data_IF_464808244218
#
_entry.id   IF_464808244218
#
_cell.length_a   1.000
_cell.length_b   1.000
_cell.length_c   1.000
_cell.angle_alpha   90.00
_cell.angle_beta   90.00
_cell.angle_gamma   90.00
#
_symmetry.space_group_name_H-M   'P 1'
#
loop_
_entity.id
_entity.type
_entity.pdbx_description
1 polymer ?
#
# COMPACT_ATOMS: atom_id res chain seq x y z
N UNK A 1 -0.29 -46.19 3.35
CA UNK A 1 -1.02 -44.73 3.29
C UNK A 1 -0.07 -44.28 4.29
N UNK A 2 0.54 -44.94 4.81
CA UNK A 2 1.10 -43.70 6.14
C UNK A 2 2.40 -43.02 6.04
N UNK A 3 2.64 -43.39 4.60
CA UNK A 3 4.21 -42.75 4.29
C UNK A 3 3.24 -41.32 3.38
N UNK A 4 2.42 -41.01 2.74
CA UNK A 4 1.73 -39.30 2.52
C UNK A 4 1.21 -38.81 4.10
N UNK A 5 0.95 -39.44 5.14
CA UNK A 5 1.02 -38.72 5.95
C UNK A 5 2.37 -37.91 6.85
N UNK A 6 3.21 -38.80 6.19
CA UNK A 6 4.67 -37.70 7.06
C UNK A 6 5.49 -37.35 6.01
N UNK A 7 5.10 -36.30 4.78
CA UNK A 7 6.38 -36.51 3.63
C UNK A 7 5.35 -34.75 3.72
N UNK A 8 6.67 -33.67 3.94
CA UNK A 8 5.87 -32.67 3.68
C UNK A 8 5.55 -32.11 2.10
N UNK A 9 4.83 -31.10 1.71
CA UNK A 9 4.45 -30.41 0.21
C UNK A 9 5.51 -30.33 -0.59
N UNK A 10 6.63 -29.39 0.24
CA UNK A 10 8.33 -28.90 -0.70
C UNK A 10 8.85 -30.25 -0.72
N UNK A 11 8.97 -30.99 0.01
CA UNK A 11 9.64 -32.38 -0.14
C UNK A 11 9.35 -33.26 -1.34
N UNK A 12 7.83 -33.01 -1.53
CA UNK A 12 7.08 -33.74 -2.82
C UNK A 12 7.11 -32.82 -4.04
N UNK A 13 7.42 -31.95 -3.86
CA UNK A 13 7.46 -31.06 -4.77
C UNK A 13 8.90 -30.91 -5.37
N UNK A 14 10.13 -31.48 -4.55
CA UNK A 14 11.46 -31.05 -4.79
C UNK A 14 11.52 -32.40 -5.61
N UNK A 15 10.97 -33.59 -4.81
CA UNK A 15 10.81 -34.95 -5.76
C UNK A 15 10.69 -34.95 -7.44
N UNK A 16 9.36 -34.57 -7.08
CA UNK A 16 8.81 -34.82 -9.01
C UNK A 16 8.93 -33.53 -9.79
N UNK A 17 9.73 -32.24 -9.89
CA UNK A 17 9.63 -31.55 -10.11
C UNK A 17 9.86 -31.70 -11.72
N UNK A 18 10.82 -32.69 -11.82
CA UNK A 18 11.06 -32.72 -13.07
C UNK A 18 10.26 -34.37 -13.92
N UNK A 19 9.42 -34.80 -13.10
CA UNK A 19 8.49 -35.96 -13.80
C UNK A 19 7.24 -34.83 -14.24
N UNK A 20 6.84 -34.19 -13.21
CA UNK A 20 5.34 -34.03 -13.38
C UNK A 20 5.25 -32.13 -12.96
N UNK A 21 5.84 -31.44 -13.63
CA UNK A 21 5.93 -29.89 -13.46
C UNK A 21 4.91 -29.17 -13.44
N UNK A 22 3.62 -29.35 -14.26
CA UNK A 22 2.13 -29.17 -14.43
C UNK A 22 1.16 -29.43 -13.06
N UNK A 23 1.28 -30.20 -12.61
CA UNK A 23 0.44 -31.34 -11.82
C UNK A 23 0.91 -30.18 -9.98
N UNK A 24 2.14 -30.80 -10.09
CA UNK A 24 3.05 -29.61 -8.88
C UNK A 24 1.88 -28.25 -9.18
N UNK A 25 1.96 -27.30 -10.26
CA UNK A 25 1.92 -26.12 -10.03
C UNK A 25 0.10 -26.11 -9.45
N UNK A 26 -0.34 -26.88 -10.27
CA UNK A 26 -2.01 -27.22 -10.17
C UNK A 26 -2.19 -27.23 -8.65
N UNK A 27 -1.35 -27.87 -7.43
CA UNK A 27 -1.52 -28.21 -6.35
C UNK A 27 -0.91 -26.86 -5.80
N UNK A 28 0.14 -26.00 -5.93
CA UNK A 28 0.59 -25.19 -5.70
C UNK A 28 -0.76 -24.16 -5.52
N UNK A 29 -1.04 -23.93 -6.66
CA UNK A 29 -2.34 -23.11 -7.17
C UNK A 29 -3.66 -22.93 -6.14
N UNK A 30 -3.80 -24.28 -6.68
CA UNK A 30 -4.81 -24.91 -5.11
C UNK A 30 -4.37 -24.76 -3.30
N UNK A 31 -3.21 -24.95 -3.32
CA UNK A 31 -2.36 -24.65 -1.67
C UNK A 31 -2.77 -23.24 -1.45
N UNK A 32 -2.56 -21.93 -2.42
CA UNK A 32 -2.96 -20.68 -2.00
C UNK A 32 -4.32 -20.42 -2.24
N UNK A 33 -5.63 -21.42 -2.55
CA UNK A 33 -6.84 -20.47 -2.80
C UNK A 33 -6.95 -20.91 -0.89
N UNK A 34 -7.89 -19.79 -0.16
CA UNK A 34 -8.44 -19.90 1.37
C UNK A 34 -9.34 -21.36 1.24
N UNK A 35 -9.18 -22.02 1.90
CA UNK A 35 -10.29 -23.20 2.14
C UNK A 35 -11.70 -22.71 2.94
N UNK A 36 -11.65 -21.27 3.23
CA UNK A 36 -12.81 -20.68 4.10
C UNK A 36 -13.05 -19.43 3.65
N UNK A 37 -14.40 -18.98 3.53
CA UNK A 37 -14.92 -17.88 3.57
C UNK A 37 -14.83 -16.70 4.51
N UNK A 38 -14.08 -17.44 5.76
CA UNK A 38 -14.15 -16.42 6.81
C UNK A 38 -13.11 -15.61 6.82
N UNK A 39 -12.06 -15.56 5.79
CA UNK A 39 -11.41 -14.41 5.87
C UNK A 39 -11.55 -13.25 4.63
N UNK A 40 -13.04 -13.51 3.76
CA UNK A 40 -13.58 -12.76 3.30
C UNK A 40 -14.87 -12.01 4.54
N UNK A 41 -15.30 -12.67 5.29
CA UNK A 41 -15.83 -11.70 6.43
C UNK A 41 -15.34 -11.00 7.08
N UNK A 42 -13.99 -11.39 7.69
CA UNK A 42 -12.86 -10.91 8.09
C UNK A 42 -12.93 -9.47 7.50
N UNK A 43 -12.57 -9.72 6.50
CA UNK A 43 -12.62 -8.33 5.05
C UNK A 43 -13.61 -7.55 4.59
N UNK A 44 -14.99 -7.99 5.09
CA UNK A 44 -16.06 -6.92 5.20
C UNK A 44 -16.01 -6.05 6.60
N UNK A 45 -15.62 -6.78 7.57
CA UNK A 45 -15.53 -6.09 8.74
C UNK A 45 -14.65 -5.45 8.75
N UNK A 46 -13.48 -5.18 8.35
CA UNK A 46 -12.30 -4.05 8.01
C UNK A 46 -13.08 -2.83 7.02
N UNK A 47 -13.27 -3.36 6.61
CA UNK A 47 -14.23 -2.79 4.86
C UNK A 47 -15.36 -1.81 5.86
N UNK A 48 -15.69 -2.71 6.49
CA UNK A 48 -17.36 -1.16 7.61
C UNK A 48 -16.51 -0.93 8.51
N UNK A 49 -15.57 -1.07 8.70
CA UNK A 49 -14.39 -0.30 10.04
C UNK A 49 -13.76 1.27 9.32
N UNK A 50 -13.16 1.07 7.74
CA UNK A 50 -12.50 1.95 6.68
C UNK A 50 -13.76 2.73 6.74
N UNK A 51 -14.92 2.37 6.35
CA UNK A 51 -15.90 3.20 6.00
C UNK A 51 -16.95 3.42 6.70
N UNK A 52 -16.41 3.75 7.97
CA UNK A 52 -17.86 4.37 8.51
C UNK A 52 -18.20 5.74 7.58
N UNK A 53 -19.87 5.96 9.03
CA UNK A 53 -20.34 6.62 8.27
C UNK A 53 -19.81 8.28 7.92
N UNK A 54 -18.97 8.54 9.00
CA UNK A 54 -18.89 10.05 9.07
C UNK A 54 -17.17 9.71 8.06
N UNK A 55 -17.24 8.75 6.97
CA UNK A 55 -15.98 8.42 6.20
C UNK A 55 -16.02 8.03 4.55
N UNK A 56 -17.74 8.35 4.78
CA UNK A 56 -18.58 7.94 3.11
C UNK A 56 -18.00 8.13 2.31
N UNK A 57 -17.30 8.90 2.07
CA UNK A 57 -16.57 9.94 1.14
C UNK A 57 -15.24 9.46 0.30
N UNK A 58 -14.47 8.53 1.31
CA UNK A 58 -13.53 7.85 1.06
C UNK A 58 -13.40 7.04 -0.54
N UNK A 59 -12.00 7.71 -1.01
CA UNK A 59 -12.03 7.02 -2.78
C UNK A 59 -12.01 5.53 -2.63
N UNK A 60 -12.44 4.84 -3.17
CA UNK A 60 -12.06 3.10 -3.68
C UNK A 60 -10.42 2.83 -3.51
N UNK A 61 -9.92 3.98 -4.22
CA UNK A 61 -8.16 3.73 -4.01
C UNK A 61 -7.83 3.67 -3.14
N UNK A 62 -8.26 4.75 -1.95
CA UNK A 62 -7.97 5.10 -0.40
C UNK A 62 -8.49 3.72 0.43
N UNK A 63 -9.43 3.86 0.78
CA UNK A 63 -9.79 2.28 0.84
C UNK A 63 -9.38 0.96 0.34
N UNK A 64 -8.98 0.89 -0.85
CA UNK A 64 -7.71 -0.19 -1.42
C UNK A 64 -6.60 -0.50 -0.47
N UNK A 65 -6.14 0.71 -0.06
CA UNK A 65 -4.83 0.85 0.38
C UNK A 65 -5.14 0.56 1.85
N UNK A 66 -6.03 1.31 2.51
CA UNK A 66 -5.88 1.31 3.92
C UNK A 66 -6.45 -0.43 4.01
N UNK A 67 -7.33 -1.10 2.98
CA UNK A 67 -7.36 -2.83 3.70
C UNK A 67 -6.16 -3.61 3.23
N UNK A 68 -5.45 -3.16 2.23
CA UNK A 68 -3.76 -3.54 2.25
C UNK A 68 -3.19 -3.39 3.50
N UNK A 69 -3.11 -2.56 4.28
CA UNK A 69 -2.62 -2.53 5.22
C UNK A 69 -3.25 -2.95 6.26
N UNK A 70 -4.55 -3.09 6.97
CA UNK A 70 -5.18 -3.58 8.01
C UNK A 70 -4.89 -5.63 7.52
N UNK A 71 -4.96 -5.93 6.45
CA UNK A 71 -5.11 -7.37 6.33
C UNK A 71 -3.94 -8.05 6.06
N UNK A 72 -2.56 -7.51 5.54
CA UNK A 72 -1.00 -7.67 4.92
C UNK A 72 0.17 -7.28 6.60
N UNK A 73 -0.44 -6.29 7.34
CA UNK A 73 0.91 -5.47 7.86
C UNK A 73 0.52 -6.67 9.43
N UNK A 74 2.01 -6.52 9.89
CA UNK A 74 1.99 -7.58 11.10
C UNK A 74 0.50 -7.01 12.01
N UNK A 75 0.52 -7.83 13.69
CA UNK A 75 -0.06 -7.56 14.50
C UNK A 75 0.44 -6.37 15.17
N UNK A 76 -0.38 -5.62 15.92
CA UNK A 76 -0.26 -4.44 16.44
C UNK A 76 1.23 -4.54 17.26
N UNK A 77 1.06 -5.53 18.29
CA UNK A 77 1.78 -6.15 19.05
C UNK A 77 3.43 -6.25 18.60
N UNK A 78 3.72 -6.64 17.37
CA UNK A 78 5.07 -7.51 16.62
C UNK A 78 4.81 -6.16 15.46
N UNK A 79 4.25 -5.07 15.24
CA UNK A 79 4.66 -3.78 14.30
C UNK A 79 5.97 -3.05 14.73
N UNK A 80 7.05 -3.42 13.86
CA UNK A 80 8.10 -2.31 13.98
C UNK A 80 7.75 -1.19 13.01
N UNK A 81 7.53 -0.24 13.76
CA UNK A 81 7.08 1.32 13.18
C UNK A 81 8.51 1.82 12.54
N UNK A 82 9.77 1.41 12.98
CA UNK A 82 11.15 2.48 12.38
C UNK A 82 11.04 2.17 10.77
N UNK A 83 10.37 1.51 10.00
CA UNK A 83 11.10 1.39 8.71
C UNK A 83 10.19 2.88 8.36
N UNK A 84 8.66 3.41 8.24
CA UNK A 84 8.03 4.10 8.10
C UNK A 84 7.86 5.43 8.78
N UNK A 85 9.24 5.45 10.34
CA UNK A 85 9.58 6.86 10.44
C UNK A 85 10.74 7.22 9.79
N UNK A 86 11.60 6.27 9.30
CA UNK A 86 12.53 6.56 8.19
C UNK A 86 12.54 6.95 7.24
N UNK A 87 11.18 6.29 6.37
CA UNK A 87 10.26 6.94 5.39
C UNK A 87 10.36 8.33 5.54
N UNK A 88 9.62 8.61 6.74
CA UNK A 88 9.02 9.88 6.78
C UNK A 88 9.72 11.20 7.27
N UNK A 89 11.19 10.43 7.89
CA UNK A 89 12.40 11.56 8.32
C UNK A 89 12.77 11.64 6.80
N UNK A 90 13.17 10.80 5.49
CA UNK A 90 13.81 11.14 4.69
C UNK A 90 12.96 11.82 3.38
N UNK A 91 11.69 11.35 3.35
CA UNK A 91 11.08 11.50 2.71
C UNK A 91 9.96 12.80 1.99
N UNK A 92 9.98 13.39 3.47
CA UNK A 92 9.44 14.58 3.46
C UNK A 92 10.59 15.59 3.26
N UNK A 93 10.30 16.18 1.58
CA UNK A 93 10.75 17.53 1.75
C UNK A 93 9.71 19.05 2.72
N UNK A 94 10.14 18.67 3.97
CA UNK A 94 9.88 19.85 4.96
C UNK A 94 9.55 20.80 4.34
N UNK A 95 8.32 21.27 3.58
CA UNK A 95 8.47 23.19 3.84
C UNK A 95 8.80 23.90 4.56
N UNK A 96 10.31 24.04 3.96
CA UNK A 96 10.49 25.03 4.99
C UNK A 96 9.78 25.92 5.32
N UNK A 97 9.89 26.23 6.99
CA UNK A 97 8.58 27.00 7.16
C UNK A 97 8.81 28.20 6.75
N UNK A 98 8.00 28.71 6.28
CA UNK A 98 8.05 30.18 5.19
C UNK A 98 8.34 30.61 6.35
N UNK A 99 9.47 31.65 5.98
CA UNK A 99 9.65 32.43 7.60
C UNK A 99 9.12 33.25 7.52
N UNK A 100 8.20 33.58 8.78
CA UNK A 100 6.90 34.45 8.90
C UNK A 100 8.09 35.91 8.56
N UNK A 101 7.96 36.88 7.73
CA UNK A 101 8.53 37.91 6.87
C UNK A 101 7.97 38.94 8.08
N UNK A 102 9.09 38.99 9.23
CA UNK A 102 8.75 40.23 10.18
C UNK A 102 8.19 41.52 9.47
N UNK A 103 7.19 41.96 9.25
CA UNK A 103 6.87 43.83 9.11
C UNK A 103 7.27 44.18 7.69
N UNK A 104 6.33 44.55 6.68
CA UNK A 104 6.06 45.85 6.75
C UNK A 104 4.58 45.57 6.02
N UNK A 105 3.65 46.30 7.24
CA UNK A 105 2.36 47.24 6.24
C UNK A 105 2.32 47.67 5.27
N UNK A 106 2.47 48.22 4.64
CA UNK A 106 2.24 49.31 3.74
C UNK A 106 0.77 48.59 2.58
N UNK A 107 0.18 50.06 2.79
CA UNK A 107 -0.73 50.84 1.63
C UNK A 107 -1.89 49.09 1.39
N UNK A 108 -3.23 49.83 1.95
CA UNK A 108 -4.67 49.34 1.51
C UNK A 108 -4.49 49.90 0.17
N UNK A 109 -5.68 48.84 -0.48
CA UNK A 109 -5.99 49.31 -1.53
C UNK A 109 -6.68 48.26 -2.58
N UNK A 110 -8.09 48.07 -2.24
CA UNK A 110 -9.68 48.11 -3.21
C UNK A 110 -9.74 46.70 -2.96
N UNK A 111 -11.46 46.48 -1.86
CA UNK A 111 -11.43 45.34 -2.03
C UNK A 111 -12.63 45.50 -3.80
N UNK A 112 -12.48 43.98 -4.84
CA UNK A 112 -13.07 43.72 -5.51
C UNK A 112 -13.85 42.38 -4.88
N UNK A 113 -14.88 41.88 -5.44
CA UNK A 113 -15.91 41.03 -4.64
C UNK A 113 -16.09 40.26 -5.79
N UNK A 114 -14.84 38.86 -5.44
CA UNK A 114 -14.99 37.46 -6.21
C UNK A 114 -14.62 36.43 -5.46
N UNK A 115 -15.91 35.75 -5.39
CA UNK A 115 -16.00 34.88 -4.29
C UNK A 115 -15.14 33.62 -4.78
N UNK A 116 -14.43 33.04 -3.95
CA UNK A 116 -12.74 32.21 -3.64
C UNK A 116 -13.67 30.76 -4.47
N UNK A 117 -13.55 30.18 -4.90
CA UNK A 117 -13.05 28.67 -5.70
C UNK A 117 -12.17 28.22 -4.58
N UNK A 118 -12.35 27.50 -3.25
CA UNK A 118 -11.77 26.66 -2.69
C UNK A 118 -10.77 25.83 -3.69
N UNK A 119 -10.09 25.82 -4.24
CA UNK A 119 -9.08 25.14 -5.04
C UNK A 119 -7.71 25.17 -4.06
N UNK A 120 -8.33 23.56 -2.97
CA UNK A 120 -7.25 22.90 -2.24
C UNK A 120 -6.23 22.26 -3.11
N UNK A 121 -5.52 22.87 -4.15
CA UNK A 121 -4.35 22.15 -4.41
C UNK A 121 -3.95 21.71 -3.38
N UNK A 122 -4.03 20.31 -2.92
CA UNK A 122 -2.98 19.78 -2.13
C UNK A 122 -0.90 19.56 -2.83
N UNK A 123 -0.18 21.14 -2.81
CA UNK A 123 1.15 20.72 -3.52
C UNK A 123 1.94 19.72 -3.22
N UNK A 124 1.68 19.22 -1.92
CA UNK A 124 2.57 17.71 -1.79
C UNK A 124 2.61 16.46 -2.20
N UNK A 125 1.27 16.08 -2.75
CA UNK A 125 0.88 14.43 -3.43
C UNK A 125 1.59 14.10 -4.76
N UNK A 126 1.80 14.93 -5.75
CA UNK A 126 2.57 14.76 -6.81
C UNK A 126 4.08 14.12 -6.88
N UNK A 127 4.85 14.36 -6.12
CA UNK A 127 6.25 13.84 -5.57
C UNK A 127 6.21 12.50 -5.40
N UNK A 128 5.34 12.12 -4.28
CA UNK A 128 5.52 10.47 -4.02
C UNK A 128 4.76 10.15 -4.76
N UNK A 129 3.64 10.30 -5.24
CA UNK A 129 3.51 9.09 -6.90
C UNK A 129 4.46 9.27 -7.77
N UNK A 130 5.16 10.63 -8.08
CA UNK A 130 5.92 9.96 -9.51
C UNK A 130 7.43 9.30 -8.75
N UNK A 131 7.56 9.18 -7.61
CA UNK A 131 8.61 8.64 -6.91
C UNK A 131 8.40 7.03 -6.59
N UNK A 132 7.47 7.12 -6.67
CA UNK A 132 6.25 5.50 -6.44
C UNK A 132 6.88 4.53 -8.27
N UNK A 133 6.47 5.44 -8.82
CA UNK A 133 6.12 4.93 -9.95
C UNK A 133 7.33 4.82 -10.70
N UNK A 134 7.79 5.71 -10.56
CA UNK A 134 9.55 5.73 -11.08
C UNK A 134 10.48 4.57 -10.80
N UNK A 135 10.44 3.98 -9.06
CA UNK A 135 10.83 2.91 -8.28
C UNK A 135 10.35 1.87 -8.75
N UNK A 136 8.84 1.81 -9.00
CA UNK A 136 8.60 0.35 -9.95
C UNK A 136 9.16 -0.19 -11.18
N UNK A 137 8.93 1.56 -12.28
CA UNK A 137 9.39 1.13 -13.53
C UNK A 137 10.65 0.89 -13.64
N UNK A 138 11.57 0.77 -12.81
CA UNK A 138 13.40 1.25 -12.63
C UNK A 138 13.39 -0.02 -11.62
N UNK A 139 12.64 -1.23 -11.45
CA UNK A 139 12.71 -2.45 -10.67
C UNK A 139 12.11 -3.50 -11.57
N UNK A 140 11.34 -3.10 -12.45
CA UNK A 140 10.61 -3.90 -13.64
C UNK A 140 11.70 -3.81 -14.81
N UNK A 141 12.88 -2.95 -15.27
CA UNK A 141 13.70 -3.44 -16.61
C UNK A 141 14.72 -3.77 -15.80
N UNK A 142 14.89 -4.22 -14.62
CA UNK A 142 16.09 -4.91 -14.47
C UNK A 142 16.23 -6.12 -13.93
N UNK A 143 14.53 -7.08 -14.67
CA UNK A 143 14.71 -8.60 -14.78
C UNK A 143 14.65 -8.85 -15.94
N UNK A 144 14.85 -8.33 -16.87
CA UNK A 144 15.14 -8.43 -18.33
C UNK A 144 16.29 -8.28 -19.17
N UNK A 145 17.25 -8.85 -18.17
CA UNK A 145 18.74 -9.19 -19.35
C UNK A 145 18.95 -10.23 -18.76
N UNK A 146 18.40 -11.46 -19.82
CA UNK A 146 18.93 -12.55 -19.60
C UNK A 146 19.95 -12.87 -21.28
N UNK A 147 20.96 -12.56 -20.73
CA UNK A 147 22.02 -13.61 -21.38
C UNK A 147 22.41 -14.87 -21.06
#
# INVERSE_FOLDING_TARGET
MEFINKVTWCELNRRYSDECPNILQLVDLLLTLPASTAECERGFNHMKMIKSDWRSSLSGKSVGELMSVLLLSADIKNFDPKPAINIWFHDVQRRRRLDFMDGKTSTAAEMDDAEPEEDFMCVGQGRLLSMMSKKYDNELDKDFEVE
#
